data_IF_143354547206
#
_entry.id   IF_143354547206
#
_cell.length_a   1.000
_cell.length_b   1.000
_cell.length_c   1.000
_cell.angle_alpha   90.00
_cell.angle_beta   90.00
_cell.angle_gamma   90.00
#
_symmetry.space_group_name_H-M   'P 1'
#
loop_
_entity.id
_entity.type
_entity.pdbx_description
1 polymer ?
#
# COMPACT_ATOMS: atom_id res chain seq x y z
N UNK A 1 10.24 -10.39 22.92
CA UNK A 1 9.09 -9.67 22.85
C UNK A 1 9.11 -8.72 23.64
N UNK A 2 9.12 -7.83 23.89
CA UNK A 2 8.32 -6.55 25.17
C UNK A 2 6.51 -6.66 24.58
N UNK A 3 6.09 -6.73 25.87
CA UNK A 3 4.18 -6.72 25.77
C UNK A 3 3.61 -5.77 24.73
N UNK A 4 4.76 -4.70 25.66
CA UNK A 4 3.72 -3.29 24.64
C UNK A 4 3.24 -3.18 22.96
N UNK A 5 4.83 -3.69 22.61
CA UNK A 5 5.03 -4.18 21.55
C UNK A 5 4.21 -4.35 20.46
N UNK A 6 4.04 -5.77 21.24
CA UNK A 6 3.29 -6.86 20.41
C UNK A 6 1.57 -6.23 20.38
N UNK A 7 1.41 -5.75 21.69
CA UNK A 7 -0.11 -4.83 21.45
C UNK A 7 0.07 -3.89 20.46
N UNK A 8 0.43 -2.62 19.96
CA UNK A 8 0.92 -2.25 19.13
C UNK A 8 0.28 -2.56 17.62
N UNK A 9 1.35 -3.63 17.65
CA UNK A 9 0.85 -4.49 16.29
C UNK A 9 -1.00 -4.76 16.13
N UNK A 10 -0.84 -5.32 17.13
CA UNK A 10 -2.35 -5.88 16.99
C UNK A 10 -3.39 -5.38 16.99
N UNK A 11 -3.17 -3.81 17.11
CA UNK A 11 -4.47 -2.63 16.77
C UNK A 11 -3.83 -2.40 15.60
N UNK A 12 -2.98 -2.83 14.46
CA UNK A 12 -3.14 -2.50 12.70
C UNK A 12 -4.13 -3.16 12.61
N UNK A 13 -4.88 -2.48 11.44
CA UNK A 13 -6.13 -2.91 10.76
C UNK A 13 -5.16 -4.00 10.03
N UNK A 14 -5.99 -4.94 9.79
CA UNK A 14 -5.77 -5.59 8.84
C UNK A 14 -5.57 -5.32 6.99
N UNK A 15 -4.87 -5.62 6.10
CA UNK A 15 -4.86 -5.59 4.97
C UNK A 15 -5.48 -6.39 4.33
N UNK A 16 -6.83 -6.13 3.65
CA UNK A 16 -7.37 -7.03 2.72
C UNK A 16 -7.47 -6.88 1.71
N UNK A 17 -6.71 -7.81 0.94
CA UNK A 17 -6.34 -8.05 -0.94
C UNK A 17 -7.66 -7.54 -1.88
N UNK A 18 -8.52 -8.49 -1.34
CA UNK A 18 -9.97 -9.16 -1.94
C UNK A 18 -10.45 -7.44 -2.29
N UNK A 19 -11.04 -7.05 -3.39
CA UNK A 19 -11.54 -5.81 -3.55
C UNK A 19 -10.87 -4.38 -2.77
N UNK A 20 -9.75 -4.51 -2.60
CA UNK A 20 -8.61 -3.70 -2.12
C UNK A 20 -8.56 -2.30 -3.26
N UNK A 21 -8.90 -1.01 -3.01
CA UNK A 21 -8.85 -0.24 -3.73
C UNK A 21 -6.88 0.50 -3.67
N UNK A 22 -6.35 0.96 -4.36
CA UNK A 22 -4.96 1.79 -4.56
C UNK A 22 -4.78 2.43 -2.94
N UNK A 23 -5.71 3.67 -2.83
CA UNK A 23 -6.19 4.64 -1.75
C UNK A 23 -6.46 4.05 -0.03
N UNK A 24 -6.87 2.45 -0.26
CA UNK A 24 -6.88 1.46 1.11
C UNK A 24 -5.14 0.80 1.04
N UNK A 25 -4.82 0.56 -0.07
CA UNK A 25 -3.47 -0.37 0.18
C UNK A 25 -2.44 0.88 1.02
N UNK A 26 -2.86 2.65 0.29
CA UNK A 26 -1.71 2.89 0.77
C UNK A 26 -2.13 3.82 1.97
N UNK A 27 -3.51 3.75 2.97
CA UNK A 27 -4.08 4.21 3.96
C UNK A 27 -3.03 2.97 5.16
N UNK A 28 -3.39 2.27 4.54
CA UNK A 28 -2.71 0.74 5.33
C UNK A 28 -1.59 0.68 5.52
N UNK A 29 -0.53 0.87 4.72
CA UNK A 29 0.88 1.00 4.45
C UNK A 29 1.70 2.15 5.35
N UNK A 30 0.51 3.44 5.33
CA UNK A 30 1.07 4.76 5.99
C UNK A 30 0.76 4.37 7.89
N UNK A 31 -0.13 3.46 8.33
CA UNK A 31 -0.88 2.86 9.59
C UNK A 31 0.37 2.24 9.96
N UNK A 32 0.62 1.06 9.07
CA UNK A 32 1.73 -0.38 9.44
C UNK A 32 3.05 0.96 9.95
N UNK A 33 3.33 1.53 8.69
CA UNK A 33 4.74 2.00 8.83
C UNK A 33 4.86 2.68 10.27
N UNK A 34 3.98 3.70 10.68
CA UNK A 34 3.70 4.32 11.77
C UNK A 34 3.67 3.82 12.82
N UNK A 35 2.83 2.86 13.07
CA UNK A 35 2.98 1.37 14.04
C UNK A 35 3.93 0.92 14.47
N UNK A 36 4.90 0.78 13.56
CA UNK A 36 6.61 -0.02 13.67
C UNK A 36 7.19 0.41 13.50
N UNK A 37 7.60 2.09 13.93
CA UNK A 37 8.67 3.25 13.58
C UNK A 37 9.26 2.29 14.58
N UNK A 38 10.62 2.42 14.93
CA UNK A 38 11.66 1.62 15.93
C UNK A 38 12.00 0.65 16.57
N UNK A 39 11.02 -0.43 15.66
CA UNK A 39 10.88 -1.72 15.91
C UNK A 39 12.38 -2.39 14.98
N UNK A 40 12.24 -3.50 14.89
CA UNK A 40 13.33 -4.46 13.90
C UNK A 40 12.88 -5.08 13.21
N UNK A 41 13.65 -4.95 12.39
CA UNK A 41 12.87 -5.14 10.41
C UNK A 41 12.45 -6.74 10.77
N UNK A 42 13.05 -7.59 11.77
CA UNK A 42 12.08 -8.95 11.35
C UNK A 42 10.71 -8.63 11.89
N UNK A 43 10.78 -7.92 13.52
CA UNK A 43 9.15 -7.67 13.90
C UNK A 43 8.61 -6.96 13.02
N UNK A 44 8.98 -6.03 12.27
CA UNK A 44 8.00 -5.51 11.63
C UNK A 44 7.29 -6.42 10.03
N UNK A 45 8.37 -7.26 9.35
CA UNK A 45 8.47 -7.95 9.09
C UNK A 45 6.93 -9.45 8.71
N UNK A 46 7.01 -10.04 10.34
CA UNK A 46 6.49 -10.82 10.99
C UNK A 46 4.99 -10.03 11.24
N UNK A 47 5.01 -8.68 11.42
CA UNK A 47 3.74 -8.00 12.01
C UNK A 47 3.24 -8.32 10.42
N UNK A 48 3.89 -7.46 9.81
CA UNK A 48 3.42 -7.27 8.35
C UNK A 48 2.29 -8.97 7.75
N UNK A 49 2.86 -9.84 7.59
CA UNK A 49 2.55 -11.21 7.24
C UNK A 49 1.52 -11.67 7.85
N UNK A 50 1.29 -11.22 9.23
CA UNK A 50 -0.14 -11.02 10.14
C UNK A 50 -1.04 -10.38 9.93
N UNK A 51 -1.20 -9.32 9.22
CA UNK A 51 -1.96 -8.04 8.75
C UNK A 51 -2.02 -8.20 7.20
N UNK A 52 -1.52 -9.17 6.72
CA UNK A 52 -2.24 -9.50 5.09
C UNK A 52 -3.35 -10.65 5.31
N UNK A 53 -4.46 -10.24 4.72
CA UNK A 53 -5.62 -11.10 4.51
C UNK A 53 -5.96 -11.02 2.97
N UNK A 54 -6.45 -12.25 2.49
CA UNK A 54 -6.71 -11.96 1.31
C UNK A 54 -6.15 -12.86 0.12
N UNK A 55 -6.87 -13.55 -0.72
CA UNK A 55 -5.93 -14.79 -1.36
C UNK A 55 -4.92 -14.02 -2.50
N UNK A 56 -4.93 -13.11 -2.71
CA UNK A 56 -4.07 -12.25 -3.52
C UNK A 56 -2.82 -11.54 -2.98
N UNK A 57 -2.86 -10.94 -1.92
CA UNK A 57 -2.18 -10.99 -0.71
C UNK A 57 -0.97 -12.27 -0.10
N UNK A 58 -2.31 -13.02 0.00
CA UNK A 58 -1.58 -14.48 0.51
C UNK A 58 -0.47 -14.85 -0.58
N UNK A 59 -0.94 -15.20 -1.78
CA UNK A 59 -0.22 -15.53 -3.13
C UNK A 59 1.04 -14.81 -3.21
N UNK A 60 0.92 -13.46 -3.18
CA UNK A 60 1.75 -12.60 -3.69
C UNK A 60 3.02 -12.47 -2.56
N UNK A 61 2.74 -12.27 -1.22
CA UNK A 61 3.69 -12.90 -0.26
C UNK A 61 4.83 -13.90 -0.33
N UNK A 62 3.93 -15.56 -0.66
CA UNK A 62 4.30 -16.15 -0.71
C UNK A 62 5.27 -16.65 -1.73
N UNK A 63 5.61 -16.19 -3.33
CA UNK A 63 6.20 -15.53 -4.54
C UNK A 63 6.95 -14.49 -4.43
N UNK A 64 7.23 -13.26 -3.35
CA UNK A 64 7.70 -12.33 -3.43
C UNK A 64 9.08 -12.37 -2.93
N UNK A 65 9.36 -13.66 -2.36
CA UNK A 65 10.59 -13.67 -1.72
C UNK A 65 11.05 -12.19 -0.90
N UNK A 66 10.35 -11.72 0.25
CA UNK A 66 10.82 -10.59 0.83
C UNK A 66 11.53 -11.00 1.79
N UNK A 67 12.81 -10.68 1.70
CA UNK A 67 13.88 -10.85 2.88
C UNK A 67 13.91 -9.95 3.84
N UNK A 68 13.73 -8.95 3.61
CA UNK A 68 13.98 -7.05 4.12
C UNK A 68 12.81 -6.41 4.00
N UNK A 69 12.97 -5.27 4.99
CA UNK A 69 11.86 -4.31 4.93
C UNK A 69 11.84 -3.32 3.87
N UNK A 70 13.26 -3.01 3.28
CA UNK A 70 13.23 -2.19 2.33
C UNK A 70 12.85 -2.58 0.86
N UNK A 71 12.49 -4.33 0.47
CA UNK A 71 12.00 -4.86 -0.55
C UNK A 71 10.83 -5.39 -0.43
N UNK A 72 10.17 -5.00 0.58
CA UNK A 72 8.62 -5.19 1.52
C UNK A 72 7.95 -3.99 0.95
N UNK A 73 8.85 -2.63 1.00
CA UNK A 73 8.08 -1.50 0.98
C UNK A 73 8.28 -1.31 -0.55
N UNK A 74 9.13 -1.61 -1.09
CA UNK A 74 9.06 -1.45 -2.66
C UNK A 74 8.27 -2.40 -3.49
N UNK A 75 8.14 -3.78 -3.37
CA UNK A 75 7.32 -4.43 -3.73
C UNK A 75 5.90 -4.34 -3.26
N UNK A 76 5.83 -3.73 -1.87
CA UNK A 76 3.98 -3.92 -1.84
C UNK A 76 3.36 -2.52 -2.51
N UNK A 77 4.44 -1.66 -2.83
CA UNK A 77 4.16 -0.04 -3.52
C UNK A 77 3.56 -0.64 -5.08
N UNK A 78 4.36 -1.82 -5.39
CA UNK A 78 4.28 -1.92 -7.06
C UNK A 78 2.76 -2.69 -7.17
N UNK A 79 2.88 -3.57 -6.46
CA UNK A 79 1.94 -4.71 -6.12
C UNK A 79 0.09 -3.91 -5.92
N UNK A 80 0.29 -2.80 -4.87
CA UNK A 80 -1.02 -2.42 -4.27
C UNK A 80 -1.52 -1.45 -4.38
N UNK A 81 -0.16 -0.48 -4.91
CA UNK A 81 -0.24 1.47 -4.34
C UNK A 81 -0.15 1.76 -5.96
N UNK A 82 1.07 1.42 -6.62
CA UNK A 82 1.03 2.27 -7.87
C UNK A 82 -0.41 1.51 -8.72
N UNK A 83 -0.52 2.37 -9.77
CA UNK A 83 -1.39 1.80 -10.65
C UNK A 83 -0.77 1.11 -11.57
N UNK A 84 -1.37 -0.02 -12.22
CA UNK A 84 -1.26 -0.54 -13.63
C UNK A 84 -1.38 -0.20 -14.81
N UNK A 85 -0.63 0.08 -15.31
CA UNK A 85 -0.22 1.00 -16.79
C UNK A 85 -1.45 0.82 -17.20
N UNK A 86 -2.60 0.02 -17.35
CA UNK A 86 -3.56 -0.93 -17.54
C UNK A 86 -4.68 0.90 -16.93
N UNK A 87 -4.60 0.27 -15.53
CA UNK A 87 -5.45 1.49 -14.31
C UNK A 87 -4.83 2.65 -15.18
N UNK A 88 -3.51 3.42 -15.06
CA UNK A 88 -3.42 4.75 -15.87
C UNK A 88 -4.29 5.02 -16.75
N UNK A 89 -3.91 3.92 -17.77
CA UNK A 89 -4.68 4.41 -19.14
C UNK A 89 -6.05 4.13 -18.81
N UNK A 90 -6.67 3.42 -17.70
CA UNK A 90 -8.01 3.98 -18.16
C UNK A 90 -9.04 4.89 -17.07
N UNK A 91 -8.00 5.58 -15.86
CA UNK A 91 -8.13 6.96 -15.11
C UNK A 91 -8.08 7.97 -16.31
N UNK A 92 -6.32 8.00 -17.21
CA UNK A 92 -6.52 8.84 -18.33
C UNK A 92 -7.34 9.50 -19.38
N UNK A 93 -8.07 7.81 -19.17
CA UNK A 93 -9.08 8.30 -20.57
C UNK A 93 -10.70 8.29 -19.58
N UNK A 94 -10.62 8.27 -18.53
CA UNK A 94 -11.85 8.96 -17.44
C UNK A 94 -11.31 10.41 -17.36
N UNK A 95 -10.64 10.95 -17.10
CA UNK A 95 -9.93 12.45 -16.65
C UNK A 95 -10.21 13.16 -17.62
N UNK A 96 -11.63 14.09 -17.54
CA UNK A 96 -11.88 15.27 -18.13
C UNK A 96 -11.73 16.52 -17.44
N UNK A 97 -11.01 17.77 -18.12
CA UNK A 97 -11.34 18.86 -17.30
C UNK A 97 -12.79 19.51 -17.25
N UNK A 98 -12.92 19.73 -15.91
CA UNK A 98 -13.65 20.81 -15.46
C UNK A 98 -14.04 22.31 -16.34
N UNK A 99 -15.34 22.50 -16.61
CA UNK A 99 -15.35 23.88 -17.51
C UNK A 99 -15.04 24.53 -16.12
N UNK A 100 -14.37 25.68 -16.22
CA UNK A 100 -13.45 26.99 -15.31
C UNK A 100 -12.13 26.57 -14.48
N UNK A 101 -11.75 25.09 -14.87
CA UNK A 101 -10.33 25.04 -14.47
C UNK A 101 -9.15 25.31 -15.66
N UNK A 102 -8.20 25.48 -15.14
CA UNK A 102 -6.82 26.19 -16.29
C UNK A 102 -6.51 24.83 -16.82
N UNK A 103 -6.00 24.87 -18.08
CA UNK A 103 -5.10 23.65 -18.07
C UNK A 103 -3.94 23.40 -17.47
N UNK A 104 -3.12 23.93 -17.00
CA UNK A 104 -1.84 24.27 -15.59
C UNK A 104 -2.52 22.83 -14.67
N UNK A 105 -3.44 23.39 -14.05
CA UNK A 105 -4.20 23.35 -12.88
C UNK A 105 -4.73 21.28 -12.91
N UNK A 106 -5.24 21.53 -14.19
CA UNK A 106 -5.62 19.86 -14.77
C UNK A 106 -4.27 19.04 -15.19
N UNK A 107 -3.47 19.74 -15.47
CA UNK A 107 -2.18 18.77 -15.60
C UNK A 107 -1.11 18.65 -14.43
N UNK A 108 -1.37 19.40 -13.81
CA UNK A 108 -0.98 18.92 -11.72
C UNK A 108 -1.58 17.93 -11.72
N UNK A 109 -2.89 17.65 -11.54
CA UNK A 109 -4.34 16.74 -11.33
C UNK A 109 -3.48 15.68 -11.55
N UNK A 110 -3.26 15.49 -13.02
CA UNK A 110 -3.50 14.42 -14.01
C UNK A 110 -1.79 14.01 -13.74
N UNK A 111 -0.60 14.93 -13.46
CA UNK A 111 0.50 13.93 -13.40
C UNK A 111 0.56 13.52 -12.29
N UNK A 112 -0.28 13.26 -11.02
CA UNK A 112 -0.16 12.90 -9.71
C UNK A 112 -0.84 11.86 -9.97
N UNK A 113 -1.50 10.72 -11.14
CA UNK A 113 -1.80 9.93 -11.63
C UNK A 113 -0.59 9.07 -12.30
#
# INVERSE_FOLDING_TARGET
MPSRIKNAVKMIQPFYSDGSTVEKARAFWNAFERATVGLEEQMRLSAFRECLKGKTAEDWWMYSMIRDFETLCTRFHNQFVCLTPLQIIERLKNAKRTKGMSADVWGDLISGL
#
